data_IF_414036910485
#
_entry.id   IF_414036910485
#
_cell.length_a   1.000
_cell.length_b   1.000
_cell.length_c   1.000
_cell.angle_alpha   90.00
_cell.angle_beta   90.00
_cell.angle_gamma   90.00
#
_symmetry.space_group_name_H-M   'P 1'
#
loop_
_entity.id
_entity.type
_entity.pdbx_description
1 polymer ?
#
# COMPACT_ATOMS: atom_id res chain seq x y z
N UNK A 1 -20.97 -15.30 2.91
CA UNK A 1 -19.63 -15.75 1.79
C UNK A 1 -19.35 -16.67 1.19
N UNK A 2 -18.77 -17.14 -0.50
CA UNK A 2 -19.03 -18.09 -1.46
C UNK A 2 -18.60 -17.76 -2.16
N UNK A 3 -18.89 -16.45 -2.74
CA UNK A 3 -18.60 -15.96 -4.07
C UNK A 3 -17.33 -15.32 -4.40
N UNK A 4 -16.74 -16.16 -5.45
CA UNK A 4 -15.47 -15.11 -5.70
C UNK A 4 -15.60 -14.09 -6.63
N UNK A 5 -14.68 -12.49 -5.24
CA UNK A 5 -15.46 -10.73 -6.09
C UNK A 5 -13.87 -10.33 -6.04
N UNK A 6 -13.86 -8.90 -6.37
CA UNK A 6 -12.74 -8.35 -6.12
C UNK A 6 -11.59 -9.17 -6.77
N UNK A 7 -10.70 -8.48 -6.95
CA UNK A 7 -9.26 -9.00 -7.64
C UNK A 7 -8.42 -9.23 -6.91
N UNK A 8 -8.38 -9.66 -5.47
CA UNK A 8 -7.11 -9.79 -4.10
C UNK A 8 -7.79 -11.65 -4.06
N UNK A 9 -9.05 -11.55 -3.94
CA UNK A 9 -9.32 -13.37 -3.65
C UNK A 9 -10.14 -14.28 -4.65
N UNK A 10 -10.11 -13.47 -6.04
CA UNK A 10 -10.61 -14.02 -7.10
C UNK A 10 -9.66 -15.02 -7.66
N UNK A 11 -10.28 -15.74 -8.81
CA UNK A 11 -9.82 -16.72 -10.09
C UNK A 11 -10.54 -16.36 -11.50
N UNK A 12 -10.19 -16.86 -12.52
CA UNK A 12 -10.52 -17.72 -13.77
C UNK A 12 -11.29 -16.14 -14.47
N UNK A 13 -12.20 -16.17 -15.25
CA UNK A 13 -12.94 -15.05 -15.92
C UNK A 13 -13.04 -13.97 -14.96
N UNK A 14 -13.53 -13.89 -13.95
CA UNK A 14 -13.79 -12.79 -12.81
C UNK A 14 -12.51 -12.18 -12.77
N UNK A 15 -11.42 -13.05 -12.32
CA UNK A 15 -10.06 -11.97 -11.65
C UNK A 15 -9.28 -11.53 -13.14
N UNK A 16 -9.84 -12.17 -13.89
CA UNK A 16 -9.06 -11.76 -15.31
C UNK A 16 -9.72 -10.54 -16.27
N UNK A 17 -11.48 -10.24 -15.85
CA UNK A 17 -12.26 -8.96 -16.42
C UNK A 17 -12.13 -8.12 -15.35
N UNK A 18 -11.80 -8.58 -14.20
CA UNK A 18 -11.96 -7.33 -13.07
C UNK A 18 -10.41 -6.63 -13.14
N UNK A 19 -9.57 -7.50 -13.05
CA UNK A 19 -8.13 -6.49 -13.22
C UNK A 19 -7.77 -6.08 -14.46
N UNK A 20 -7.94 -6.89 -15.84
CA UNK A 20 -7.62 -5.84 -17.07
C UNK A 20 -8.71 -4.64 -17.06
N UNK A 21 -10.02 -4.81 -16.56
CA UNK A 21 -10.88 -3.76 -16.62
C UNK A 21 -10.05 -2.45 -15.63
N UNK A 22 -9.96 -2.91 -14.33
CA UNK A 22 -9.27 -1.83 -13.64
C UNK A 22 -7.88 -0.98 -13.77
N UNK A 23 -6.94 -1.82 -14.25
CA UNK A 23 -6.13 -1.64 -14.67
C UNK A 23 -6.20 -0.85 -16.37
N UNK A 24 -7.05 -0.73 -16.92
CA UNK A 24 -7.09 -0.08 -18.25
C UNK A 24 -7.68 1.36 -17.93
N UNK A 25 -9.12 1.22 -17.64
CA UNK A 25 -9.77 2.15 -16.94
C UNK A 25 -8.98 3.26 -15.61
N UNK A 26 -8.14 2.81 -14.24
CA UNK A 26 -6.97 3.38 -13.68
C UNK A 26 -6.29 4.34 -14.58
N UNK A 27 -5.63 3.61 -15.80
CA UNK A 27 -4.49 4.50 -16.60
C UNK A 27 -5.21 5.67 -17.31
N UNK A 28 -6.70 5.19 -17.57
CA UNK A 28 -7.06 6.07 -18.65
C UNK A 28 -7.79 7.69 -17.37
N UNK A 29 -7.70 7.27 -16.37
CA UNK A 29 -7.94 8.12 -15.29
C UNK A 29 -7.01 8.58 -15.01
N UNK A 30 -5.79 8.41 -15.44
CA UNK A 30 -3.99 9.42 -15.32
C UNK A 30 -3.29 8.84 -14.33
N UNK A 31 -3.62 7.34 -14.03
CA UNK A 31 -2.67 6.50 -13.40
C UNK A 31 -1.56 6.05 -14.21
N UNK A 32 -0.21 6.59 -13.15
CA UNK A 32 0.51 6.35 -14.08
C UNK A 32 0.94 8.03 -14.87
N UNK A 33 0.89 8.56 -14.83
CA UNK A 33 0.33 9.79 -15.74
C UNK A 33 0.95 10.91 -15.15
N UNK A 34 0.46 12.27 -15.59
CA UNK A 34 0.88 13.35 -15.82
C UNK A 34 -0.05 13.79 -14.15
N UNK A 35 -1.36 13.34 -14.35
CA UNK A 35 -2.72 14.25 -13.69
C UNK A 35 -2.46 12.85 -12.36
N UNK A 36 -1.95 11.81 -12.28
CA UNK A 36 -1.35 11.09 -11.17
C UNK A 36 -0.67 11.63 -10.08
N UNK A 37 0.64 12.08 -10.81
CA UNK A 37 1.28 13.13 -10.50
C UNK A 37 0.96 13.89 -9.60
N UNK A 38 0.07 15.12 -10.19
CA UNK A 38 -0.26 16.51 -9.53
C UNK A 38 -0.98 15.49 -8.27
N UNK A 39 -2.28 15.02 -8.78
CA UNK A 39 -2.81 14.61 -7.51
C UNK A 39 -1.91 13.79 -6.11
N UNK A 40 -1.05 13.10 -6.27
CA UNK A 40 -0.22 12.43 -5.27
C UNK A 40 0.77 13.87 -4.68
N UNK A 41 1.36 14.74 -5.29
CA UNK A 41 1.94 15.87 -4.88
C UNK A 41 1.34 16.75 -4.32
N UNK A 42 0.15 17.16 -4.58
CA UNK A 42 -0.70 17.99 -3.54
C UNK A 42 -1.41 17.07 -2.48
N UNK A 43 -1.64 16.17 -2.29
CA UNK A 43 -1.60 14.95 -1.13
C UNK A 43 -0.11 14.96 -0.53
N UNK A 44 0.82 14.88 -1.11
CA UNK A 44 2.40 15.17 -0.17
C UNK A 44 2.25 16.44 0.15
N UNK A 45 2.18 17.21 -0.41
CA UNK A 45 2.31 18.99 -0.02
C UNK A 45 1.14 19.26 1.32
N UNK A 46 -0.13 18.90 0.95
CA UNK A 46 -0.96 19.11 2.24
C UNK A 46 -0.65 18.27 3.49
N UNK A 47 0.05 17.35 3.45
CA UNK A 47 0.77 16.33 4.24
C UNK A 47 1.93 16.57 5.07
N UNK A 48 2.67 17.24 4.22
CA UNK A 48 4.02 18.26 4.78
C UNK A 48 3.10 19.70 5.87
N UNK A 49 2.42 19.85 5.15
CA UNK A 49 1.91 21.53 5.87
C UNK A 49 1.07 21.17 7.11
N UNK A 50 0.30 19.61 7.05
CA UNK A 50 0.06 19.72 8.23
C UNK A 50 1.10 19.13 9.58
N UNK A 51 1.71 18.44 8.77
CA UNK A 51 3.31 17.77 9.75
C UNK A 51 3.43 19.22 10.03
N UNK A 52 4.00 20.11 9.69
CA UNK A 52 4.72 21.09 9.92
C UNK A 52 4.10 22.34 10.99
N UNK A 53 2.30 22.03 10.90
CA UNK A 53 1.39 22.33 12.05
C UNK A 53 1.78 21.65 13.02
N UNK A 54 1.72 20.72 13.22
CA UNK A 54 1.88 19.90 14.23
C UNK A 54 3.16 19.75 15.20
N UNK A 55 3.98 20.16 13.97
CA UNK A 55 5.49 19.82 15.18
C UNK A 55 5.83 21.34 15.72
N UNK A 56 4.76 22.54 15.22
CA UNK A 56 5.03 23.68 16.26
C UNK A 56 4.34 23.48 17.77
N UNK A 57 3.98 22.55 17.72
CA UNK A 57 3.50 21.87 19.14
C UNK A 57 4.58 20.80 20.14
N UNK A 58 5.26 20.51 19.22
CA UNK A 58 6.42 19.51 19.82
C UNK A 58 6.52 18.27 19.08
N UNK A 59 6.51 16.95 19.67
CA UNK A 59 7.57 15.58 19.13
C UNK A 59 5.77 15.07 18.58
N UNK A 60 6.11 14.01 17.21
CA UNK A 60 5.00 14.06 17.13
C UNK A 60 5.15 12.34 16.56
N UNK A 61 3.99 11.95 18.21
CA UNK A 61 3.48 10.79 18.75
C UNK A 61 2.68 10.43 17.81
N UNK A 62 3.25 8.82 16.81
CA UNK A 62 2.38 8.06 16.22
C UNK A 62 1.45 9.11 14.70
N UNK A 63 2.61 9.33 13.64
CA UNK A 63 2.71 9.72 12.38
C UNK A 63 1.49 8.58 11.78
N UNK A 64 1.29 7.23 11.91
CA UNK A 64 0.93 6.36 11.31
C UNK A 64 -0.37 6.62 10.73
N UNK A 65 -1.63 6.97 11.74
CA UNK A 65 -2.59 7.68 11.31
C UNK A 65 -2.84 8.62 10.35
N UNK A 66 -2.27 9.43 10.36
CA UNK A 66 -2.23 10.48 9.38
C UNK A 66 -1.24 10.28 8.23
N UNK A 67 -0.41 9.53 8.01
CA UNK A 67 0.16 8.74 6.71
C UNK A 67 -0.54 8.41 6.48
N UNK A 68 -1.46 6.91 7.14
CA UNK A 68 -2.86 6.30 6.37
C UNK A 68 -3.73 7.44 5.93
N UNK A 69 -4.13 8.07 6.55
CA UNK A 69 -4.94 8.73 5.39
C UNK A 69 -4.56 9.94 4.63
N UNK A 70 -3.01 10.61 4.88
CA UNK A 70 -2.71 11.61 3.41
C UNK A 70 -2.89 10.32 2.34
N UNK A 71 -2.41 8.89 2.61
CA UNK A 71 -2.20 7.94 1.15
C UNK A 71 -3.42 8.06 0.93
N UNK A 72 -4.37 7.65 1.56
CA UNK A 72 -5.66 6.96 0.94
C UNK A 72 -6.24 8.31 0.30
N UNK A 73 -6.19 9.42 0.76
CA UNK A 73 -6.49 10.86 -0.27
C UNK A 73 -5.72 10.54 -1.81
N UNK A 74 -4.63 10.18 -1.81
CA UNK A 74 -4.09 9.44 -3.11
C UNK A 74 -4.70 8.54 -4.12
N UNK A 75 -5.20 7.75 -3.60
CA UNK A 75 -5.65 6.63 -3.67
C UNK A 75 -7.57 6.85 -4.31
N UNK A 76 -7.63 7.98 -3.17
CA UNK A 76 -9.70 7.82 -2.97
C UNK A 76 -9.79 8.76 -4.37
N UNK A 77 -8.92 9.93 -4.45
CA UNK A 77 -9.07 10.69 -5.28
C UNK A 77 -9.15 10.37 -6.90
N UNK A 78 -8.47 9.18 -7.33
CA UNK A 78 -8.82 8.83 -8.12
C UNK A 78 -10.12 7.76 -8.39
N UNK A 79 -9.93 6.81 -7.45
CA UNK A 79 -11.02 5.72 -6.87
C UNK A 79 -12.67 6.44 -6.52
N UNK A 80 -13.11 7.96 -6.01
CA UNK A 80 -14.65 8.29 -6.48
C UNK A 80 -14.23 9.71 -6.01
N UNK A 81 -13.10 10.57 -6.56
CA UNK A 81 -13.21 11.63 -6.96
C UNK A 81 -13.08 12.50 -6.01
N UNK A 82 -12.87 12.05 -4.88
CA UNK A 82 -13.08 12.97 -3.49
C UNK A 82 -11.82 12.99 -2.27
N UNK A 83 -11.47 13.87 -1.52
CA UNK A 83 -10.20 13.30 -0.60
C UNK A 83 -10.82 14.20 0.60
N UNK A 84 -10.45 13.54 1.92
CA UNK A 84 -10.79 14.02 3.30
C UNK A 84 -9.61 14.94 4.00
N UNK A 85 -10.28 16.00 4.60
CA UNK A 85 -9.90 16.85 5.10
C UNK A 85 -8.65 16.09 6.57
N UNK A 86 -7.09 16.45 6.58
CA UNK A 86 -5.99 15.68 7.50
C UNK A 86 -6.50 15.86 9.08
N UNK A 87 -7.08 17.78 9.40
CA UNK A 87 -6.79 18.16 10.45
C UNK A 87 -8.55 16.97 11.27
N UNK A 88 -9.61 17.40 10.35
CA UNK A 88 -10.84 16.67 11.20
C UNK A 88 -11.31 15.21 10.61
N UNK A 89 -10.70 14.96 9.52
CA UNK A 89 -10.74 13.65 8.85
C UNK A 89 -12.31 13.10 9.29
N UNK A 90 -12.82 12.53 8.36
CA UNK A 90 -14.31 11.35 8.47
C UNK A 90 -14.49 10.85 9.29
N UNK A 91 -14.83 11.08 10.48
CA UNK A 91 -15.18 9.54 11.60
C UNK A 91 -15.42 8.48 11.16
N UNK A 92 -16.70 7.99 10.08
CA UNK A 92 -16.48 7.07 9.34
C UNK A 92 -15.36 6.01 8.69
N UNK A 93 -14.40 6.99 8.08
CA UNK A 93 -13.06 6.89 7.25
C UNK A 93 -12.33 6.46 8.43
N UNK A 94 -11.75 7.38 9.93
CA UNK A 94 -11.21 7.19 10.49
C UNK A 94 -11.55 5.97 11.02
N UNK A 95 -12.78 5.22 11.69
CA UNK A 95 -13.01 4.00 11.80
C UNK A 95 -12.60 3.02 11.18
N UNK A 96 -12.93 3.45 9.89
CA UNK A 96 -13.15 2.20 9.13
C UNK A 96 -11.47 1.91 8.85
N UNK A 97 -10.24 2.54 8.33
CA UNK A 97 -9.51 2.93 8.61
C UNK A 97 -8.62 2.21 9.98
N UNK A 98 -9.17 2.47 11.27
CA UNK A 98 -8.54 1.78 12.27
C UNK A 98 -8.84 0.18 12.31
N UNK A 99 -10.33 0.21 11.97
CA UNK A 99 -10.58 -1.46 11.86
C UNK A 99 -9.92 -1.78 10.72
N UNK A 100 -9.81 -1.95 9.61
CA UNK A 100 -8.78 -2.34 8.62
C UNK A 100 -7.08 -2.92 9.42
N UNK A 101 -6.64 -1.60 10.02
CA UNK A 101 -5.35 -1.44 10.40
C UNK A 101 -5.08 -2.61 11.72
N UNK A 102 -6.06 -2.55 12.49
CA UNK A 102 -6.56 -3.81 13.19
C UNK A 102 -6.43 -5.02 12.58
N UNK A 103 -7.25 -4.90 11.88
CA UNK A 103 -7.51 -5.99 11.20
C UNK A 103 -6.20 -7.27 10.41
N UNK A 104 -5.18 -6.13 10.10
CA UNK A 104 -4.54 -6.68 9.28
C UNK A 104 -2.86 -7.07 10.12
N UNK A 105 -3.00 -6.04 11.10
CA UNK A 105 -2.09 -6.54 12.23
C UNK A 105 -2.88 -7.75 13.37
N UNK A 106 -3.65 -7.96 13.23
CA UNK A 106 -4.11 -8.81 14.03
C UNK A 106 -4.11 -10.58 13.33
N UNK A 107 -4.46 -10.37 11.90
CA UNK A 107 -4.11 -11.32 10.95
C UNK A 107 -2.75 -12.18 10.67
N UNK A 108 -2.87 -13.27 10.63
CA UNK A 108 -1.93 -14.42 10.23
C UNK A 108 -1.92 -15.03 8.69
N UNK A 109 -0.68 -14.86 7.87
CA UNK A 109 -0.64 -15.04 6.80
C UNK A 109 -0.94 -16.56 6.57
N UNK A 110 -0.63 -17.38 7.28
CA UNK A 110 -1.13 -18.90 7.24
C UNK A 110 -2.80 -19.00 7.79
N UNK A 111 -3.29 -17.83 7.84
CA UNK A 111 -4.70 -18.16 8.86
C UNK A 111 -4.89 -18.43 9.67
N UNK A 112 -5.98 -17.62 10.66
CA UNK A 112 -6.23 -18.34 12.56
C UNK A 112 -6.94 -19.64 12.19
N UNK A 113 -7.69 -20.12 13.66
CA UNK A 113 -8.12 -21.14 13.24
C UNK A 113 -9.30 -22.05 12.61
N UNK A 114 -9.63 -20.74 12.07
CA UNK A 114 -10.80 -21.01 10.68
C UNK A 114 -10.12 -21.66 9.98
N UNK A 115 -9.04 -21.41 9.23
CA UNK A 115 -8.66 -21.76 8.10
C UNK A 115 -7.76 -23.28 8.40
N UNK A 116 -7.84 -23.56 9.66
CA UNK A 116 -7.41 -25.03 9.88
C UNK A 116 -8.34 -26.09 10.00
N UNK A 117 -9.57 -25.59 11.28
CA UNK A 117 -10.71 -26.35 11.20
C UNK A 117 -11.84 -25.14 11.04
N UNK A 118 -12.75 -25.33 9.80
CA UNK A 118 -13.29 -24.35 9.33
C UNK A 118 -14.76 -24.80 9.77
N UNK A 119 -14.93 -25.91 9.90
CA UNK A 119 -16.32 -26.51 10.95
C UNK A 119 -16.71 -25.42 12.17
N UNK A 120 -15.55 -24.88 12.86
CA UNK A 120 -15.88 -24.50 14.11
C UNK A 120 -16.60 -22.88 14.03
N UNK A 121 -16.67 -22.79 12.39
CA UNK A 121 -17.83 -21.55 11.93
C UNK A 121 -19.45 -21.77 12.55
N UNK A 122 -19.58 -22.96 12.74
CA UNK A 122 -20.52 -23.56 12.59
C UNK A 122 -21.40 -24.14 14.18
N UNK A 123 -20.16 -24.79 14.69
CA UNK A 123 -20.69 -25.15 16.26
C UNK A 123 -19.75 -24.32 17.33
N UNK A 124 -18.92 -23.79 16.92
CA UNK A 124 -18.37 -22.82 18.21
C UNK A 124 -17.97 -21.49 17.69
N UNK A 125 -18.62 -20.53 16.91
CA UNK A 125 -18.58 -19.19 16.54
C UNK A 125 -17.81 -18.24 16.78
N UNK A 126 -18.46 -18.12 18.22
CA UNK A 126 -17.51 -17.17 18.74
C UNK A 126 -16.88 -17.42 19.26
N UNK A 127 -15.80 -18.68 19.94
CA UNK A 127 -14.42 -19.08 20.38
C UNK A 127 -13.65 -19.19 18.68
N UNK A 128 -13.72 -19.81 17.88
CA UNK A 128 -13.62 -19.32 16.88
C UNK A 128 -13.30 -17.75 16.13
N UNK A 129 -13.72 -17.01 16.98
CA UNK A 129 -13.67 -15.25 16.25
C UNK A 129 -14.23 -15.47 14.50
N UNK A 130 -15.28 -16.24 14.31
CA UNK A 130 -15.92 -16.17 13.06
C UNK A 130 -17.41 -14.88 13.12
N UNK A 131 -17.64 -14.78 14.38
CA UNK A 131 -18.82 -13.73 14.65
C UNK A 131 -18.66 -12.08 14.43
N UNK A 132 -16.78 -12.22 15.32
CA UNK A 132 -16.14 -11.17 15.37
C UNK A 132 -15.80 -10.46 13.41
N UNK A 133 -15.11 -11.71 13.11
CA UNK A 133 -14.89 -11.57 11.27
C UNK A 133 -15.60 -10.96 10.73
N UNK A 134 -16.98 -11.70 10.83
CA UNK A 134 -18.15 -11.31 10.29
C UNK A 134 -19.03 -9.89 10.37
N UNK A 135 -19.01 -9.57 11.78
CA UNK A 135 -19.47 -8.15 12.31
C UNK A 135 -18.56 -7.34 11.67
N UNK A 136 -17.17 -7.38 11.75
CA UNK A 136 -16.02 -6.61 10.65
C UNK A 136 -16.07 -6.26 9.16
N UNK A 137 -16.40 -7.95 8.62
CA UNK A 137 -16.82 -7.69 6.90
C UNK A 137 -17.97 -6.87 6.84
N UNK A 138 -18.81 -7.48 7.59
CA UNK A 138 -20.39 -6.54 7.17
C UNK A 138 -19.93 -5.12 7.28
N UNK A 139 -19.94 -4.69 8.48
CA UNK A 139 -18.99 -2.86 8.45
C UNK A 139 -18.39 -2.58 7.56
N UNK A 140 -17.16 -3.45 7.08
CA UNK A 140 -16.49 -3.01 6.08
C UNK A 140 -17.77 -2.79 4.43
N UNK A 141 -17.97 -3.69 4.45
CA UNK A 141 -19.12 -3.80 3.41
C UNK A 141 -20.16 -2.87 3.36
N UNK A 142 -20.62 -2.48 3.66
CA UNK A 142 -21.51 -1.48 4.31
C UNK A 142 -21.32 0.22 3.89
N UNK A 143 -20.13 0.10 4.50
CA UNK A 143 -19.45 1.58 4.12
C UNK A 143 -18.98 1.45 2.35
N UNK A 144 -18.58 0.62 1.71
CA UNK A 144 -18.31 0.51 0.48
C UNK A 144 -19.65 0.71 -0.09
N UNK A 145 -20.89 -0.27 0.37
CA UNK A 145 -22.37 -0.37 -0.51
C UNK A 145 -22.96 1.38 -0.70
N UNK A 146 -22.69 1.64 0.73
CA UNK A 146 -23.01 3.11 0.87
C UNK A 146 -22.69 4.29 -0.06
N UNK A 147 -21.34 4.11 -0.76
CA UNK A 147 -20.68 4.83 -1.61
C UNK A 147 -20.99 4.22 -2.81
N UNK A 148 -21.23 3.36 -3.20
CA UNK A 148 -21.48 3.54 -4.94
C UNK A 148 -23.03 3.58 -5.05
N UNK A 149 -23.95 3.69 -3.82
CA UNK A 149 -25.17 3.72 -3.86
C UNK A 149 -25.03 5.37 -3.83
N UNK A 150 -24.09 6.78 -2.88
CA UNK A 150 -24.31 7.70 -3.03
C UNK A 150 -23.73 8.36 -4.46
N UNK A 151 -22.91 7.42 -5.05
CA UNK A 151 -22.34 7.52 -6.60
C UNK A 151 -23.41 7.06 -7.73
N UNK A 152 -24.10 6.30 -7.59
CA UNK A 152 -25.49 6.06 -8.36
C UNK A 152 -26.05 6.63 -8.61
N UNK A 153 -26.58 7.67 -7.08
CA UNK A 153 -27.83 8.42 -7.00
C UNK A 153 -26.96 9.99 -7.76
N UNK A 154 -26.00 10.29 -8.09
CA UNK A 154 -25.60 11.49 -8.90
C UNK A 154 -24.69 10.91 -10.06
N UNK A 155 -24.71 9.80 -10.42
CA UNK A 155 -23.91 9.38 -11.72
C UNK A 155 -25.04 9.95 -13.04
N UNK A 156 -24.74 10.22 -14.01
CA UNK A 156 -24.76 10.55 -15.17
C UNK A 156 -24.18 9.42 -16.48
N UNK A 157 -25.04 9.13 -17.35
CA UNK A 157 -24.29 8.20 -18.42
C UNK A 157 -23.49 9.43 -19.10
N UNK A 158 -22.39 8.87 -19.50
CA UNK A 158 -21.50 9.95 -20.03
C UNK A 158 -20.39 10.18 -19.43
N UNK A 159 -20.76 10.85 -18.27
CA UNK A 159 -19.76 11.88 -17.76
C UNK A 159 -18.96 10.48 -16.30
N UNK A 160 -18.01 10.52 -16.30
CA UNK A 160 -16.69 9.81 -15.96
C UNK A 160 -16.02 10.87 -15.11
N UNK A 161 -16.34 10.61 -13.82
CA UNK A 161 -15.65 11.68 -12.35
C UNK A 161 -14.49 10.87 -12.45
N UNK A 162 -14.51 9.58 -12.01
CA UNK A 162 -13.75 8.86 -11.27
C UNK A 162 -13.98 7.06 -11.70
N UNK A 163 -13.35 6.19 -11.03
CA UNK A 163 -13.09 5.13 -11.23
C UNK A 163 -14.83 4.11 -11.18
N UNK A 164 -15.39 4.75 -9.94
CA UNK A 164 -16.84 4.33 -9.52
C UNK A 164 -17.44 4.23 -10.53
N UNK A 165 -17.82 5.67 -11.58
CA UNK A 165 -18.70 5.98 -12.58
C UNK A 165 -17.92 5.69 -13.93
N UNK A 166 -17.08 4.98 -14.18
CA UNK A 166 -16.48 4.15 -15.11
C UNK A 166 -17.04 2.89 -14.77
N UNK A 167 -16.99 2.30 -13.93
CA UNK A 167 -17.62 0.74 -13.35
C UNK A 167 -19.00 1.00 -13.53
N UNK A 168 -19.82 1.81 -12.76
CA UNK A 168 -21.05 2.09 -12.69
C UNK A 168 -21.69 1.97 -14.56
N UNK A 169 -21.02 2.89 -15.30
CA UNK A 169 -21.27 2.89 -17.01
C UNK A 169 -20.92 1.01 -17.61
N UNK A 170 -19.97 0.37 -17.14
CA UNK A 170 -19.69 -0.81 -17.38
C UNK A 170 -20.51 -1.82 -16.81
N UNK A 171 -21.10 -1.74 -15.72
CA UNK A 171 -22.47 -2.48 -15.33
C UNK A 171 -23.75 -2.00 -16.30
N UNK A 172 -23.82 -0.79 -16.71
CA UNK A 172 -25.19 -0.51 -16.99
C UNK A 172 -25.09 -1.03 -18.92
N UNK A 173 -24.10 -1.45 -19.85
CA UNK A 173 -23.48 -1.60 -20.87
C UNK A 173 -23.69 -2.81 -20.91
N UNK A 174 -23.11 -3.73 -19.79
CA UNK A 174 -23.74 -5.30 -20.13
C UNK A 174 -24.87 -5.68 -18.99
N UNK A 175 -25.74 -5.07 -18.75
CA UNK A 175 -27.36 -5.14 -18.16
C UNK A 175 -27.83 -6.55 -18.90
N UNK A 176 -27.59 -6.73 -20.04
CA UNK A 176 -28.37 -7.88 -20.89
C UNK A 176 -27.41 -8.87 -21.01
N UNK A 177 -26.07 -8.98 -20.47
CA UNK A 177 -24.89 -10.07 -20.80
C UNK A 177 -25.42 -10.58 -19.67
N UNK A 178 -25.82 -12.36 -19.63
CA UNK A 178 -25.74 -12.83 -18.52
C UNK A 178 -24.82 -13.44 -17.74
N UNK A 179 -23.97 -13.43 -18.87
CA UNK A 179 -22.16 -13.92 -18.53
C UNK A 179 -21.31 -12.64 -17.74
N UNK A 180 -22.14 -11.65 -17.21
CA UNK A 180 -21.13 -10.80 -17.05
C UNK A 180 -20.74 -10.74 -15.70
N UNK A 181 -19.86 -10.39 -15.83
CA UNK A 181 -18.91 -10.46 -13.97
C UNK A 181 -18.68 -8.73 -13.74
N UNK A 182 -19.34 -8.06 -14.18
CA UNK A 182 -19.86 -6.35 -13.76
C UNK A 182 -21.33 -6.47 -12.58
N UNK A 183 -21.06 -6.30 -11.62
CA UNK A 183 -22.47 -5.96 -10.72
C UNK A 183 -21.92 -5.28 -9.41
N UNK A 184 -23.11 -4.65 -8.97
CA UNK A 184 -22.86 -3.47 -7.83
C UNK A 184 -21.66 -4.34 -6.77
N UNK A 185 -22.17 -6.02 -6.21
CA UNK A 185 -21.22 -6.25 -5.32
C UNK A 185 -19.96 -6.46 -5.63
N UNK A 186 -19.88 -6.81 -7.24
CA UNK A 186 -18.31 -6.33 -7.10
C UNK A 186 -17.53 -5.59 -7.55
N UNK A 187 -18.03 -4.61 -7.64
CA UNK A 187 -17.84 -3.00 -7.65
C UNK A 187 -17.27 -2.74 -5.80
N UNK A 188 -18.21 -3.08 -4.98
CA UNK A 188 -17.95 -3.15 -3.84
C UNK A 188 -16.65 -3.73 -3.31
N UNK A 189 -16.68 -5.11 -3.28
CA UNK A 189 -15.34 -5.99 -3.55
C UNK A 189 -14.48 -5.18 -3.69
N UNK A 190 -14.15 -4.70 -5.08
CA UNK A 190 -13.02 -4.09 -5.74
C UNK A 190 -12.67 -2.91 -4.88
N UNK A 191 -13.34 -2.07 -4.36
CA UNK A 191 -13.14 -0.62 -3.51
C UNK A 191 -12.75 -1.18 -1.85
N UNK A 192 -13.20 -2.28 -1.50
CA UNK A 192 -12.91 -2.80 -0.09
C UNK A 192 -11.17 -3.37 -0.83
N UNK A 193 -10.93 -4.12 -1.82
CA UNK A 193 -9.93 -4.91 -2.46
C UNK A 193 -8.61 -3.63 -2.24
N UNK A 194 -9.17 -2.22 -3.09
CA UNK A 194 -7.86 -1.33 -3.15
C UNK A 194 -7.61 -0.65 -2.24
N UNK A 195 -9.18 0.07 -1.11
CA UNK A 195 -9.00 0.28 0.33
C UNK A 195 -7.87 -0.84 1.05
N UNK A 196 -7.91 -1.93 1.14
CA UNK A 196 -7.53 -2.71 2.06
C UNK A 196 -5.63 -2.53 1.33
N UNK A 197 -5.56 -2.68 0.36
CA UNK A 197 -4.38 -2.81 -0.43
C UNK A 197 -3.14 -2.20 -0.34
N UNK A 198 -4.18 -0.83 -0.05
CA UNK A 198 -2.89 0.62 -0.80
C UNK A 198 -2.57 1.48 0.20
N UNK A 199 -3.27 1.44 1.12
CA UNK A 199 -3.53 2.11 2.40
C UNK A 199 -2.06 1.61 3.42
N UNK A 200 -2.41 1.00 3.68
CA UNK A 200 -1.56 -0.11 4.92
C UNK A 200 0.09 -0.38 4.29
N UNK A 201 0.17 -1.14 3.10
CA UNK A 201 1.40 -0.79 2.46
C UNK A 201 1.87 0.31 2.10
N UNK A 202 1.44 1.34 1.57
CA UNK A 202 2.09 2.37 1.00
C UNK A 202 2.35 3.50 2.27
N UNK A 203 1.64 3.42 3.21
CA UNK A 203 1.82 3.85 4.74
C UNK A 203 3.07 3.37 5.12
N UNK A 204 2.91 1.83 5.42
CA UNK A 204 4.29 1.61 6.26
C UNK A 204 5.76 1.71 4.90
N UNK A 205 5.48 2.26 3.87
CA UNK A 205 6.64 2.21 3.07
C UNK A 205 7.29 3.70 3.52
N UNK A 206 6.51 4.49 3.90
CA UNK A 206 6.81 5.91 3.99
C UNK A 206 7.28 5.92 5.65
N UNK A 207 6.64 5.01 6.46
CA UNK A 207 6.76 5.00 8.29
C UNK A 207 8.25 4.54 7.98
N UNK A 208 8.76 3.42 7.47
CA UNK A 208 9.68 2.69 7.80
C UNK A 208 10.74 4.06 6.85
N UNK A 209 10.68 4.58 5.57
CA UNK A 209 11.71 5.34 5.21
C UNK A 209 11.66 6.89 6.71
N UNK A 210 10.50 7.17 6.82
CA UNK A 210 11.07 7.87 8.32
C UNK A 210 11.96 7.50 9.37
N UNK A 211 11.46 6.54 10.08
CA UNK A 211 11.78 5.41 10.93
C UNK A 211 13.12 5.43 10.41
N UNK A 212 13.71 4.98 8.97
CA UNK A 212 15.38 5.20 8.81
C UNK A 212 15.69 6.10 8.70
N UNK A 213 15.35 7.27 8.17
CA UNK A 213 16.00 8.51 7.93
C UNK A 213 16.38 8.73 9.44
N UNK A 214 15.32 8.80 10.64
CA UNK A 214 15.38 8.87 11.86
C UNK A 214 16.91 8.47 12.59
N UNK A 215 16.95 7.15 12.49
CA UNK A 215 18.06 6.46 13.28
C UNK A 215 19.67 6.44 12.43
N UNK A 216 19.36 6.61 11.23
CA UNK A 216 20.63 6.73 10.51
C UNK A 216 21.22 8.01 9.83
N UNK A 217 21.03 9.54 10.41
CA UNK A 217 21.43 10.48 10.43
C UNK A 217 22.55 10.59 9.36
N UNK A 218 23.14 10.00 9.15
CA UNK A 218 23.84 10.20 7.90
C UNK A 218 23.85 10.20 6.46
N UNK A 219 22.82 9.02 6.34
CA UNK A 219 22.31 8.51 5.31
C UNK A 219 20.98 9.65 5.08
N UNK A 220 20.55 9.92 6.10
CA UNK A 220 19.37 11.47 6.14
C UNK A 220 20.05 12.36 5.33
N UNK A 221 21.41 12.91 5.56
CA UNK A 221 21.97 13.71 5.58
C UNK A 221 22.52 14.20 4.00
N UNK A 222 22.72 12.32 3.36
CA UNK A 222 23.44 12.51 1.92
C UNK A 222 21.93 12.40 1.11
N UNK A 223 20.75 12.13 1.27
CA UNK A 223 20.10 12.10 0.65
C UNK A 223 19.81 13.84 0.47
N UNK A 224 19.40 14.29 1.60
CA UNK A 224 19.25 15.39 1.89
C UNK A 224 20.07 16.83 1.12
N UNK A 225 21.56 16.20 1.07
CA UNK A 225 22.41 16.52 0.23
C UNK A 225 22.04 16.72 -1.47
N UNK A 226 21.58 15.30 -1.69
CA UNK A 226 21.28 15.43 -2.96
C UNK A 226 19.82 15.83 -3.47
N UNK A 227 18.61 15.74 -2.62
CA UNK A 227 17.40 16.81 -2.80
C UNK A 227 18.02 18.23 -3.00
N UNK A 228 18.92 19.11 -2.28
CA UNK A 228 19.40 20.07 -2.77
C UNK A 228 19.50 20.72 -3.56
N UNK A 229 21.24 20.02 -4.05
CA UNK A 229 21.45 19.95 -5.24
C UNK A 229 20.81 19.58 -6.81
N UNK A 230 19.77 18.79 -6.41
CA UNK A 230 18.80 18.18 -7.64
C UNK A 230 17.68 19.14 -7.90
N UNK A 231 17.25 19.25 -6.75
CA UNK A 231 15.60 19.87 -6.91
C UNK A 231 16.00 21.45 -6.42
N UNK A 232 16.67 21.20 -5.09
CA UNK A 232 16.34 22.79 -4.16
C UNK A 232 15.25 22.38 -3.17
N UNK A 233 15.79 24.06 -2.46
CA UNK A 233 15.03 23.53 -1.01
C UNK A 233 13.24 24.51 -1.55
N UNK A 234 13.57 25.08 -2.03
CA UNK A 234 12.49 25.94 -2.54
C UNK A 234 11.45 25.31 -3.57
N UNK A 235 12.02 24.69 -4.96
CA UNK A 235 11.47 24.15 -5.93
C UNK A 235 10.55 23.06 -5.81
N UNK A 236 9.34 22.32 -6.26
CA UNK A 236 8.55 21.51 -6.09
C UNK A 236 8.59 20.34 -6.72
N UNK A 237 8.72 19.46 -5.51
CA UNK A 237 9.50 18.05 -6.36
C UNK A 237 8.60 17.36 -7.47
N UNK A 238 8.78 16.76 -8.65
CA UNK A 238 8.13 15.52 -9.68
C UNK A 238 9.11 14.63 -10.18
N UNK A 239 8.04 13.74 -10.45
CA UNK A 239 9.26 12.59 -11.10
C UNK A 239 9.80 12.64 -11.63
N UNK A 240 9.63 13.73 -12.75
CA UNK A 240 10.69 13.96 -13.62
C UNK A 240 12.08 13.86 -13.36
N UNK A 241 12.25 14.33 -12.21
CA UNK A 241 14.07 14.38 -10.98
C UNK A 241 14.63 12.75 -10.61
N UNK A 242 13.58 11.76 -10.80
CA UNK A 242 13.43 10.64 -10.52
C UNK A 242 14.94 9.84 -10.50
N UNK A 243 15.21 10.11 -11.68
CA UNK A 243 16.37 9.60 -12.42
C UNK A 243 17.03 10.37 -12.01
N UNK A 244 17.56 11.38 -11.42
CA UNK A 244 18.46 12.27 -11.08
C UNK A 244 19.14 12.25 -9.78
N UNK A 245 18.13 11.41 -9.21
CA UNK A 245 18.47 11.02 -7.78
C UNK A 245 19.14 9.46 -7.17
N UNK A 246 20.08 9.36 -7.74
CA UNK A 246 20.18 7.74 -7.16
C UNK A 246 20.27 7.69 -6.13
N UNK A 247 20.97 8.39 -5.04
CA UNK A 247 20.82 8.04 -3.61
C UNK A 247 19.55 7.61 -2.66
N UNK A 248 18.53 8.51 -3.17
CA UNK A 248 17.13 8.27 -2.58
C UNK A 248 16.43 7.46 -3.47
N UNK A 249 16.64 7.11 -4.62
CA UNK A 249 16.20 5.81 -5.16
C UNK A 249 17.00 4.46 -4.29
N UNK A 250 18.15 4.50 -4.23
CA UNK A 250 18.20 3.46 -3.55
C UNK A 250 18.19 3.32 -1.76
N UNK A 251 17.71 4.15 -1.44
CA UNK A 251 17.58 4.17 0.38
C UNK A 251 15.70 3.97 -0.21
N UNK A 252 14.82 4.25 -1.19
CA UNK A 252 13.61 3.98 -1.30
C UNK A 252 13.54 2.69 -1.47
N UNK A 253 15.02 1.90 -2.27
CA UNK A 253 14.38 -0.05 -2.53
C UNK A 253 15.18 -0.57 -1.39
N UNK A 254 16.15 -0.18 -0.59
CA UNK A 254 16.46 -0.91 0.41
C UNK A 254 15.43 -0.70 1.66
N UNK A 255 14.93 0.38 1.52
CA UNK A 255 13.49 0.05 2.49
C UNK A 255 12.44 -0.99 2.20
N UNK A 256 12.37 -0.71 0.75
CA UNK A 256 11.48 -1.99 0.58
C UNK A 256 11.73 -3.49 0.41
N UNK A 257 13.21 -3.51 0.33
CA UNK A 257 13.83 -4.65 0.95
C UNK A 257 14.00 -5.03 2.59
N UNK A 258 13.95 -4.36 3.47
CA UNK A 258 14.93 -5.16 4.55
C UNK A 258 13.20 -4.68 5.45
N UNK A 259 12.08 -3.81 4.79
CA UNK A 259 10.88 -3.60 5.31
C UNK A 259 9.95 -5.55 5.74
N UNK A 260 9.99 -5.77 4.28
CA UNK A 260 9.84 -6.85 4.38
C UNK A 260 8.08 -6.52 4.08
N UNK A 261 7.27 -5.56 3.80
CA UNK A 261 6.10 -4.91 4.34
C UNK A 261 5.11 -6.13 3.50
N UNK A 262 5.49 -6.99 2.67
CA UNK A 262 4.73 -8.19 2.42
C UNK A 262 5.92 -9.14 2.13
N UNK A 263 6.00 -9.70 3.27
CA UNK A 263 6.73 -10.94 3.46
C UNK A 263 6.33 -12.19 2.56
N UNK A 264 4.91 -12.53 2.40
CA UNK A 264 4.59 -13.16 1.17
C UNK A 264 3.81 -12.28 0.54
N UNK A 265 3.33 -13.47 -0.85
CA UNK A 265 2.62 -13.18 -1.97
C UNK A 265 1.08 -13.38 -0.58
N UNK A 266 -0.03 -12.68 -1.61
CA UNK A 266 -1.53 -13.16 -0.90
C UNK A 266 -1.48 -15.12 -1.45
N UNK A 267 -1.84 -15.96 -0.54
CA UNK A 267 -2.08 -17.15 -0.68
C UNK A 267 -2.43 -17.30 -2.27
N UNK A 268 -2.24 -18.70 -2.91
CA UNK A 268 -2.19 -18.90 -4.35
C UNK A 268 -3.02 -20.23 -4.41
N UNK A 269 -3.98 -20.56 -5.08
CA UNK A 269 -4.67 -21.37 -5.33
C UNK A 269 -3.93 -22.65 -6.84
N UNK A 270 -3.80 -23.70 -6.61
CA UNK A 270 -3.14 -24.14 -7.63
C UNK A 270 -4.53 -24.36 -8.60
N UNK A 271 -4.67 -23.99 -9.98
CA UNK A 271 -6.05 -24.23 -10.52
C UNK A 271 -6.08 -25.88 -11.31
N UNK A 272 -4.60 -26.12 -11.71
CA UNK A 272 -4.78 -27.10 -12.27
C UNK A 272 -3.29 -28.27 -11.87
N UNK A 273 -3.11 -29.42 -11.32
CA UNK A 273 -1.95 -30.58 -11.23
C UNK A 273 -1.08 -30.07 -11.63
N UNK A 274 0.16 -29.87 -11.46
CA UNK A 274 1.07 -29.09 -11.82
C UNK A 274 2.72 -29.70 -11.71
N UNK A 275 3.94 -29.53 -12.04
CA UNK A 275 4.86 -29.88 -11.19
C UNK A 275 5.89 -28.77 -11.05
N UNK A 276 6.55 -28.58 -10.23
CA UNK A 276 7.65 -27.83 -9.75
C UNK A 276 9.06 -27.92 -9.19
N UNK A 277 9.92 -27.58 -9.87
CA UNK A 277 11.05 -28.81 -9.33
C UNK A 277 11.28 -29.96 -8.47
N UNK A 278 10.32 -30.80 -9.25
CA UNK A 278 10.46 -32.12 -8.99
C UNK A 278 9.08 -32.35 -8.22
N UNK A 279 8.56 -31.29 -7.59
CA UNK A 279 7.37 -31.50 -6.80
C UNK A 279 6.44 -31.82 -7.22
N UNK A 280 5.34 -32.36 -6.97
CA UNK A 280 4.33 -32.68 -7.38
C UNK A 280 2.90 -31.16 -6.46
N UNK A 281 2.28 -30.39 -7.42
CA UNK A 281 1.32 -29.42 -6.86
C UNK A 281 -0.23 -29.88 -7.43
N UNK A 282 -0.75 -30.30 -6.34
CA UNK A 282 -2.23 -31.04 -7.34
C UNK A 282 -3.03 -29.68 -7.13
N UNK A 283 -4.01 -29.48 -7.89
CA UNK A 283 -5.15 -28.75 -8.06
C UNK A 283 -5.62 -28.51 -6.93
N UNK A 284 -6.09 -27.33 -5.94
CA UNK A 284 -6.70 -26.57 -4.77
C UNK A 284 -5.66 -26.72 -3.80
N UNK A 285 -4.57 -27.55 -4.27
CA UNK A 285 -3.12 -26.76 -3.20
C UNK A 285 -3.21 -24.88 -2.99
N UNK A 286 -2.77 -24.33 -1.53
CA UNK A 286 -2.53 -23.64 -1.29
C UNK A 286 -1.06 -22.87 -1.46
N UNK A 287 -0.47 -22.57 -2.23
CA UNK A 287 1.25 -22.00 -2.90
C UNK A 287 0.96 -20.47 -2.29
N UNK A 288 2.09 -20.55 -1.14
CA UNK A 288 2.44 -19.42 -0.71
C UNK A 288 3.41 -18.56 -1.19
N UNK A 289 4.02 -18.17 -1.71
CA UNK A 289 5.53 -17.65 -1.97
C UNK A 289 6.10 -16.78 -1.16
N UNK A 290 6.68 -17.21 -0.33
CA UNK A 290 8.08 -16.46 0.44
C UNK A 290 8.97 -15.24 -0.30
N UNK A 291 8.43 -14.00 0.27
CA UNK A 291 9.38 -12.69 -0.71
C UNK A 291 10.32 -12.83 0.17
N UNK A 292 10.02 -12.77 1.59
CA UNK A 292 11.03 -12.20 2.44
C UNK A 292 12.40 -13.44 2.54
N UNK A 293 12.25 -14.70 2.09
CA UNK A 293 13.52 -15.64 1.50
C UNK A 293 14.38 -14.99 0.83
N UNK A 294 13.89 -14.75 -0.53
CA UNK A 294 14.48 -13.49 -1.48
C UNK A 294 14.98 -12.37 -0.98
N UNK A 295 14.38 -11.35 -0.30
CA UNK A 295 15.15 -10.44 0.09
C UNK A 295 15.96 -10.38 1.36
N UNK A 296 16.33 -11.60 2.20
CA UNK A 296 16.67 -11.80 3.13
C UNK A 296 18.25 -12.55 2.56
N UNK A 297 18.59 -13.05 1.78
CA UNK A 297 18.88 -13.95 1.34
C UNK A 297 20.50 -13.68 1.79
N UNK A 298 21.37 -14.26 2.75
CA UNK A 298 22.81 -13.56 2.89
C UNK A 298 23.77 -14.55 1.54
N UNK A 299 23.27 -15.07 0.84
CA UNK A 299 24.31 -15.65 -0.34
C UNK A 299 24.26 -14.46 -1.31
N UNK A 300 23.15 -13.54 -1.43
CA UNK A 300 23.14 -12.83 -2.21
C UNK A 300 23.44 -11.76 -2.16
N UNK A 301 22.78 -10.86 -0.54
CA UNK A 301 22.70 -9.61 0.23
C UNK A 301 23.93 -9.53 1.20
N UNK A 302 24.85 -10.53 1.34
CA UNK A 302 25.75 -10.50 2.30
C UNK A 302 25.35 -10.71 4.08
N UNK A 303 25.14 -9.30 3.91
CA UNK A 303 24.25 -8.67 5.25
C UNK A 303 23.33 -8.11 5.28
N UNK A 304 22.08 -9.38 5.03
CA UNK A 304 20.95 -8.62 4.74
C UNK A 304 20.15 -7.61 5.87
N UNK A 305 20.62 -8.09 6.80
CA UNK A 305 19.64 -7.14 8.43
C UNK A 305 20.48 -6.06 8.58
N UNK A 306 21.29 -5.63 7.92
CA UNK A 306 22.25 -4.07 7.50
C UNK A 306 21.28 -3.11 6.43
N UNK A 307 20.77 -2.13 7.01
CA UNK A 307 20.48 -0.92 6.11
C UNK A 307 21.31 -0.46 5.59
N UNK A 308 21.05 -0.70 4.20
CA UNK A 308 22.72 -0.47 3.39
C UNK A 308 22.18 -0.17 2.10
N UNK A 309 21.68 1.48 1.83
CA UNK A 309 21.79 1.80 0.49
C UNK A 309 22.49 1.63 -0.69
N UNK A 310 23.84 1.87 -0.42
CA UNK A 310 24.71 1.69 -1.16
C UNK A 310 24.82 -0.13 -2.03
N UNK A 311 24.27 -0.60 -1.56
CA UNK A 311 23.50 -2.05 -2.69
C UNK A 311 23.43 -1.59 -3.50
N UNK A 312 22.40 -0.42 -4.33
CA UNK A 312 21.86 -0.10 -5.17
C UNK A 312 22.91 0.99 -6.09
N UNK A 313 23.80 1.20 -5.44
CA UNK A 313 24.44 2.04 -6.51
C UNK A 313 26.05 1.31 -6.62
N UNK A 314 26.49 1.39 -8.13
CA UNK A 314 27.23 1.37 -8.88
C UNK A 314 28.65 2.22 -8.31
N UNK A 315 29.80 1.84 -8.90
CA UNK A 315 31.00 2.16 -8.90
C UNK A 315 31.09 3.50 -9.12
N UNK A 316 30.20 4.23 -10.54
CA UNK A 316 30.08 5.35 -10.94
C UNK A 316 29.11 6.10 -9.81
N UNK A 317 28.47 5.55 -8.83
CA UNK A 317 27.11 6.56 -8.11
C UNK A 317 26.18 6.59 -8.41
N UNK A 318 26.02 5.13 -9.57
CA UNK A 318 24.72 5.61 -10.07
C UNK A 318 23.48 4.29 -10.02
N UNK A 319 21.94 5.06 -9.61
CA UNK A 319 21.46 3.60 -9.07
C UNK A 319 21.03 2.36 -10.17
N UNK A 320 21.61 1.46 -9.56
CA UNK A 320 21.08 0.24 -10.54
C UNK A 320 20.22 -0.85 -9.79
N UNK A 321 19.36 -1.72 -10.54
CA UNK A 321 18.21 -2.60 -9.65
C UNK A 321 18.63 -3.56 -9.83
N UNK A 322 18.45 -4.49 -8.60
CA UNK A 322 18.91 -5.78 -8.43
C UNK A 322 17.48 -6.66 -8.78
N UNK A 323 17.57 -7.61 -9.82
CA UNK A 323 16.37 -8.55 -9.90
C UNK A 323 15.74 -8.93 -9.13
N UNK A 324 16.54 -9.59 -7.90
CA UNK A 324 16.18 -10.25 -6.70
C UNK A 324 15.44 -9.39 -5.55
N UNK A 325 15.29 -8.27 -5.87
CA UNK A 325 14.29 -7.22 -5.28
C UNK A 325 13.21 -7.35 -5.62
N UNK A 326 11.97 -7.91 -4.84
CA UNK A 326 10.39 -8.39 -6.00
C UNK A 326 9.76 -8.07 -4.85
N UNK A 327 9.47 -6.94 -4.23
CA UNK A 327 8.37 -6.80 -2.98
C UNK A 327 7.15 -6.84 -3.62
N UNK A 328 6.99 -6.59 -4.61
CA UNK A 328 5.48 -6.30 -5.81
C UNK A 328 5.45 -7.60 -5.88
N UNK A 329 6.22 -8.72 -5.91
CA UNK A 329 6.02 -9.96 -6.63
C UNK A 329 6.20 -10.24 -8.01
N UNK A 330 5.85 -11.35 -8.16
CA UNK A 330 6.06 -11.27 -10.32
C UNK A 330 5.01 -12.43 -10.53
N UNK A 331 4.89 -11.99 -11.73
CA UNK A 331 4.35 -12.73 -12.95
C UNK A 331 2.70 -12.22 -12.84
N UNK A 332 1.20 -13.07 -13.53
CA UNK A 332 0.68 -12.59 -13.69
C UNK A 332 -0.27 -11.88 -11.98
N UNK A 333 -0.13 -12.16 -10.95
CA UNK A 333 -0.42 -11.97 -9.67
C UNK A 333 0.28 -10.46 -9.14
N UNK A 334 1.29 -10.27 -10.11
CA UNK A 334 2.00 -9.12 -9.88
C UNK A 334 0.78 -7.78 -9.53
N UNK A 335 1.27 -7.22 -8.03
CA UNK A 335 0.33 -5.77 -7.44
C UNK A 335 0.46 -5.26 -8.67
N UNK A 336 -1.10 -4.62 -8.74
CA UNK A 336 -1.70 -3.92 -9.81
C UNK A 336 -1.34 -1.82 -8.89
N UNK A 337 -0.94 -2.40 -7.83
CA UNK A 337 -0.97 -0.89 -7.49
C UNK A 337 0.83 -0.02 -7.25
N UNK A 338 1.42 -1.25 -8.13
CA UNK A 338 3.38 -0.72 -7.64
C UNK A 338 3.34 0.34 -8.20
N UNK A 339 2.86 0.78 -9.45
CA UNK A 339 3.24 2.28 -10.39
C UNK A 339 2.43 3.49 -8.91
N UNK A 340 1.45 3.37 -8.78
CA UNK A 340 0.83 4.62 -7.62
C UNK A 340 1.50 3.81 -6.03
N UNK A 341 2.09 3.26 -5.57
CA UNK A 341 2.59 2.72 -4.63
C UNK A 341 4.11 3.26 -4.54
N UNK A 342 4.65 3.28 -5.57
CA UNK A 342 6.38 3.75 -6.04
C UNK A 342 5.82 5.32 -6.15
N UNK A 343 5.08 5.97 -7.09
CA UNK A 343 5.34 7.08 -6.86
C UNK A 343 4.57 8.25 -5.82
N UNK A 344 3.63 7.24 -4.94
CA UNK A 344 3.40 7.93 -3.55
C UNK A 344 4.45 7.92 -2.65
N UNK A 345 5.25 6.91 -2.71
CA UNK A 345 6.13 6.62 -1.89
C UNK A 345 7.49 7.42 -2.20
N UNK A 346 8.21 7.93 -3.33
CA UNK A 346 8.66 8.99 -3.78
C UNK A 346 8.45 10.19 -3.41
N UNK A 347 7.53 10.39 -3.77
CA UNK A 347 6.95 11.85 -3.62
C UNK A 347 6.37 12.47 -2.19
N UNK A 348 6.23 11.42 -1.19
CA UNK A 348 5.91 12.01 -0.04
C UNK A 348 7.03 12.40 0.90
N UNK A 349 8.14 11.17 0.28
CA UNK A 349 8.88 11.27 0.85
C UNK A 349 10.14 12.20 0.43
N UNK A 350 10.34 12.75 -0.56
CA UNK A 350 10.91 13.84 -0.79
C UNK A 350 10.49 15.12 -0.81
N UNK A 351 8.78 15.18 -0.63
CA UNK A 351 8.15 16.40 0.12
C UNK A 351 8.97 16.51 1.83
N UNK A 352 8.49 15.49 2.24
CA UNK A 352 8.81 15.58 3.96
C UNK A 352 10.62 15.84 3.92
N UNK A 353 11.64 15.17 3.04
CA UNK A 353 12.77 15.39 3.71
C UNK A 353 13.39 16.64 2.62
N UNK A 354 13.09 17.45 2.15
CA UNK A 354 13.01 18.47 1.49
C UNK A 354 12.53 19.45 2.37
N UNK A 355 11.95 19.57 3.24
CA UNK A 355 11.19 20.32 4.21
C UNK A 355 11.69 20.01 5.71
N UNK A 356 11.69 18.45 5.97
CA UNK A 356 12.18 18.41 7.45
C UNK A 356 13.29 17.68 7.82
N UNK A 357 13.97 17.61 8.78
CA UNK A 357 15.21 16.85 9.41
C UNK A 357 14.44 15.87 10.60
N UNK A 358 14.54 14.90 10.49
CA UNK A 358 13.90 13.96 11.88
C UNK A 358 14.99 13.45 12.72
N UNK A 359 14.79 12.96 14.04
CA UNK A 359 15.59 13.19 15.00
C UNK A 359 15.21 12.08 16.27
N UNK A 360 16.06 10.98 16.55
CA UNK A 360 15.11 10.83 17.82
C UNK A 360 15.21 11.89 19.14
N UNK A 361 14.24 11.85 20.00
CA UNK A 361 14.05 12.95 21.19
C UNK A 361 15.83 12.72 22.37
N UNK A 362 16.24 13.45 22.56
CA UNK A 362 17.31 13.54 23.37
C UNK A 362 17.36 12.38 24.42
N UNK A 363 18.52 11.71 24.23
CA UNK A 363 18.81 10.70 25.32
C UNK A 363 18.15 9.07 24.64
N UNK A 364 17.37 9.02 23.89
CA UNK A 364 16.29 7.66 23.38
C UNK A 364 17.84 6.91 22.51
N UNK A 365 17.94 5.83 22.87
CA UNK A 365 18.30 4.89 22.19
C UNK A 365 17.58 4.67 20.76
N UNK A 366 18.70 4.44 20.00
CA UNK A 366 17.56 3.95 18.38
C UNK A 366 16.84 2.62 18.76
N UNK A 367 15.29 2.99 18.55
CA UNK A 367 14.68 1.46 18.47
C UNK A 367 15.03 0.62 17.90
N UNK A 368 14.27 -0.73 17.61
CA UNK A 368 14.34 -1.59 16.58
C UNK A 368 13.87 -1.30 15.39
N UNK A 369 14.21 -1.37 14.34
CA UNK A 369 13.67 -1.04 13.24
C UNK A 369 13.24 -2.13 12.61
N UNK A 370 12.92 -3.60 13.36
CA UNK A 370 12.10 -4.39 12.69
C UNK A 370 10.83 -4.28 12.53
N UNK A 371 10.10 -4.72 11.55
CA UNK A 371 9.34 -4.38 11.21
C UNK A 371 8.14 -5.23 12.64
N UNK A 372 6.42 -4.78 12.99
CA UNK A 372 5.35 -6.22 13.90
C UNK A 372 4.96 -7.04 12.64
N UNK A 373 5.02 -8.01 12.68
CA UNK A 373 4.11 -9.27 12.16
C UNK A 373 3.18 -8.56 12.48
N UNK A 374 1.91 -9.42 11.20
CA UNK A 374 0.92 -9.19 10.55
C UNK A 374 0.54 -9.60 9.49
N UNK A 375 -0.58 -9.41 8.62
CA UNK A 375 -0.67 -9.93 7.16
C UNK A 375 0.53 -9.36 6.77
N UNK A 376 0.44 -7.60 6.76
CA UNK A 376 1.93 -7.16 6.48
C UNK A 376 2.49 -6.61 7.22
N UNK A 377 4.14 -6.55 7.08
CA UNK A 377 4.86 -5.90 8.47
C UNK A 377 4.56 -4.22 8.06
N UNK A 378 4.46 -4.19 10.09
CA UNK A 378 4.11 -2.83 9.97
C UNK A 378 5.27 -1.91 11.12
N UNK A 379 5.58 -1.33 10.34
CA UNK A 379 6.85 0.22 11.01
C UNK A 379 6.53 0.17 12.60
N UNK A 380 8.03 -0.12 13.25
CA UNK A 380 8.22 -0.18 14.26
C UNK A 380 7.70 1.74 14.73
N UNK A 381 6.67 1.71 15.85
CA UNK A 381 5.90 2.97 16.33
C UNK A 381 7.23 3.68 17.51
N UNK A 382 8.07 4.71 17.73
CA UNK A 382 8.50 5.58 18.42
C UNK A 382 8.34 7.01 18.24
N UNK A 383 8.89 7.81 19.14
CA UNK A 383 8.76 9.19 18.78
C UNK A 383 10.11 9.73 18.37
N UNK A 384 8.98 10.48 17.41
CA UNK A 384 10.16 11.14 16.43
C UNK A 384 10.32 12.95 17.13
N UNK A 385 11.40 13.58 16.37
CA UNK A 385 11.50 15.20 16.90
C UNK A 385 11.54 15.00 15.20
N UNK A 386 10.67 16.49 14.93
CA UNK A 386 10.76 17.32 13.99
C UNK A 386 10.71 18.28 13.36
N UNK A 387 11.93 18.37 12.75
CA UNK A 387 12.46 20.08 12.66
C UNK A 387 12.25 20.53 11.09
N UNK A 388 12.48 21.67 11.32
CA UNK A 388 11.89 22.73 10.11
C UNK A 388 13.68 22.52 8.93
N UNK A 389 13.77 22.67 8.15
CA UNK A 389 15.33 22.86 7.62
C UNK A 389 15.37 24.13 7.47
#
# INVERSE_FOLDING_TARGET
MGEKRGVMFSDGKVWFEQRRFSIRNLKVLGWGGQTMEQMILEDAQNFTKFIERKCKNGNINNMKTFTSLAVLNSLWSIIKGSRYDLESGDPKVMKTLETMNRAVKNSNVTGGILNHLPFLRHVAPKFSGYDELNERLNKTWIFFADEVTRHKDSWQPGIRRDFIDVYLEEIEARKNDPTSTFNEMQLVALLKDFFAAGIDTTSNSIEFTIGYMTVCPDIQDKVQAELDKVIGKDNLPSLAFRNSLPYLNAVLKEVLRISNIGPTTIPHRATVDSTFMGYEIKKNYTVLPNLMSVHMDKEHWGDPEAFRPERFIDEHGEFVNDPWLIPFGSGRRKCLGETLAKNTHFLFVVCLLQKFRFKLPNGQAPPSMLGKDGFTMSAPEFDIVVTPR
#
